data_IF_296861280866
#
_entry.id   IF_296861280866
#
_cell.length_a   1.000
_cell.length_b   1.000
_cell.length_c   1.000
_cell.angle_alpha   90.00
_cell.angle_beta   90.00
_cell.angle_gamma   90.00
#
_symmetry.space_group_name_H-M   'P 1'
#
loop_
_entity.id
_entity.type
_entity.pdbx_description
1 polymer ?
#
# COMPACT_ATOMS: atom_id res chain seq x y z
N UNK A 1 -28.88 -33.86 -1.08
CA UNK A 1 -28.27 -32.64 -2.03
C UNK A 1 -28.01 -32.05 -0.87
N UNK A 2 -27.16 -31.25 -0.07
CA UNK A 2 -26.76 -30.45 0.38
C UNK A 2 -25.97 -29.32 -0.45
N UNK A 3 -26.89 -28.30 -0.95
CA UNK A 3 -26.29 -27.01 -1.50
C UNK A 3 -24.74 -26.64 -0.62
N UNK A 4 -23.69 -26.29 -1.81
CA UNK A 4 -22.56 -25.65 -0.83
C UNK A 4 -22.66 -24.37 -0.09
N UNK A 5 -22.66 -24.40 1.48
CA UNK A 5 -22.74 -23.26 2.51
C UNK A 5 -22.23 -22.23 1.25
N UNK A 6 -22.72 -21.48 1.29
CA UNK A 6 -22.22 -19.90 0.61
C UNK A 6 -21.63 -19.15 1.68
N UNK A 7 -20.37 -19.17 1.90
CA UNK A 7 -19.49 -18.37 2.53
C UNK A 7 -20.21 -17.19 3.08
N UNK A 8 -21.42 -17.00 4.11
CA UNK A 8 -22.26 -15.64 4.23
C UNK A 8 -21.22 -14.83 4.91
N UNK A 9 -20.77 -13.55 4.36
CA UNK A 9 -20.22 -12.35 4.79
C UNK A 9 -21.44 -11.88 5.64
N UNK A 10 -20.77 -11.31 6.84
CA UNK A 10 -21.41 -11.15 7.99
C UNK A 10 -22.74 -10.01 7.21
N UNK A 11 -24.12 -9.94 7.87
CA UNK A 11 -24.80 -9.43 7.08
C UNK A 11 -24.78 -7.90 7.17
N UNK A 12 -24.02 -7.34 8.68
CA UNK A 12 -23.83 -6.15 9.25
C UNK A 12 -22.83 -5.29 8.31
N UNK A 13 -21.64 -6.08 7.39
CA UNK A 13 -21.11 -5.54 6.37
C UNK A 13 -21.84 -5.94 5.36
N UNK A 14 -22.31 -5.93 4.94
CA UNK A 14 -23.80 -5.65 3.74
C UNK A 14 -24.39 -4.48 3.67
N UNK A 15 -24.45 -3.27 3.94
CA UNK A 15 -24.75 -2.53 4.10
C UNK A 15 -23.87 -1.47 3.91
N UNK A 16 -24.69 0.06 3.35
CA UNK A 16 -23.38 1.33 3.21
C UNK A 16 -23.52 1.65 4.56
N UNK A 17 -22.21 1.93 4.90
CA UNK A 17 -21.84 2.75 6.15
C UNK A 17 -22.36 4.00 6.88
N UNK A 18 -22.58 5.06 5.50
CA UNK A 18 -22.93 6.61 5.84
C UNK A 18 -23.54 6.51 4.17
N UNK A 19 -24.24 7.39 4.18
CA UNK A 19 -24.46 8.44 2.49
C UNK A 19 -23.38 8.65 2.16
N UNK A 20 -22.86 8.18 1.07
CA UNK A 20 -21.49 8.73 0.36
C UNK A 20 -21.39 10.87 0.12
N UNK A 21 -20.53 11.20 0.77
CA UNK A 21 -19.87 12.27 0.02
C UNK A 21 -18.78 12.77 -0.17
N UNK A 22 -18.73 13.83 -1.03
CA UNK A 22 -17.22 13.51 -1.95
C UNK A 22 -16.02 14.52 -0.88
N UNK A 23 -16.27 14.31 0.37
CA UNK A 23 -15.37 14.95 1.35
C UNK A 23 -14.62 13.39 1.60
N UNK A 24 -15.13 12.14 1.53
CA UNK A 24 -14.58 11.21 2.01
C UNK A 24 -13.43 11.02 0.94
N UNK A 25 -13.17 10.73 0.01
CA UNK A 25 -12.14 11.01 -1.43
C UNK A 25 -10.55 11.73 -0.93
N UNK A 26 -11.18 12.95 -0.73
CA UNK A 26 -9.68 13.51 0.07
C UNK A 26 -9.03 13.05 0.95
N UNK A 27 -9.78 12.81 2.04
CA UNK A 27 -9.48 12.09 3.34
C UNK A 27 -8.96 10.89 2.96
N UNK A 28 -9.08 9.63 1.76
CA UNK A 28 -8.59 8.69 1.40
C UNK A 28 -6.89 9.32 0.79
N UNK A 29 -6.86 10.16 0.04
CA UNK A 29 -5.74 11.07 -0.41
C UNK A 29 -5.04 11.47 0.48
N UNK A 30 -4.95 12.18 1.43
CA UNK A 30 -4.07 12.50 2.43
C UNK A 30 -3.91 11.55 3.13
N UNK A 31 -4.74 10.52 3.75
CA UNK A 31 -4.27 8.87 4.08
C UNK A 31 -2.94 8.25 3.58
N UNK A 32 -3.41 8.54 1.98
CA UNK A 32 -2.27 7.82 1.37
C UNK A 32 -1.35 8.23 1.17
N UNK A 33 -1.04 9.93 0.81
CA UNK A 33 0.17 10.39 0.84
C UNK A 33 1.02 10.50 1.91
N UNK A 34 0.31 10.47 3.53
CA UNK A 34 0.60 10.77 4.84
C UNK A 34 1.93 10.51 5.34
N UNK A 35 2.16 9.19 4.70
CA UNK A 35 3.63 8.32 4.81
C UNK A 35 4.75 9.18 3.94
N UNK A 36 4.59 9.94 2.92
CA UNK A 36 5.90 9.70 1.64
C UNK A 36 5.87 11.27 1.96
N UNK A 37 4.70 12.17 2.68
CA UNK A 37 4.95 13.34 3.30
C UNK A 37 6.49 13.24 4.60
N UNK A 38 6.24 12.06 5.20
CA UNK A 38 7.27 11.51 6.29
C UNK A 38 8.58 11.38 6.16
N UNK A 39 8.34 10.50 4.80
CA UNK A 39 9.69 10.10 3.78
C UNK A 39 10.33 11.18 3.45
N UNK A 40 9.66 12.28 3.01
CA UNK A 40 10.49 13.50 2.46
C UNK A 40 10.86 14.33 3.40
N UNK A 41 10.08 14.65 4.64
CA UNK A 41 10.29 14.83 6.01
C UNK A 41 11.72 14.50 6.51
N UNK A 42 11.78 13.41 6.57
CA UNK A 42 13.14 12.87 7.15
C UNK A 42 14.31 12.40 5.84
N UNK A 43 14.01 12.54 4.61
CA UNK A 43 15.09 12.33 3.44
C UNK A 43 15.63 14.25 3.32
N UNK A 44 14.51 15.11 3.45
CA UNK A 44 15.12 16.61 3.42
C UNK A 44 16.15 17.19 4.80
N UNK A 45 15.27 16.63 5.82
CA UNK A 45 15.36 17.52 7.34
C UNK A 45 15.72 15.96 8.24
N UNK A 46 16.90 15.18 8.04
CA UNK A 46 16.86 14.18 9.19
C UNK A 46 18.09 14.21 10.48
N UNK A 47 18.75 15.40 10.59
CA UNK A 47 18.72 16.54 11.68
C UNK A 47 17.76 16.83 12.38
N UNK A 48 16.69 17.46 12.31
CA UNK A 48 15.30 17.43 12.55
C UNK A 48 15.24 16.37 13.28
N UNK A 49 14.67 15.17 12.67
CA UNK A 49 14.33 13.82 13.38
C UNK A 49 14.81 13.39 13.96
N UNK A 50 16.44 13.39 14.03
CA UNK A 50 17.56 12.89 14.84
C UNK A 50 17.52 13.70 16.04
N UNK A 51 16.92 14.66 16.19
CA UNK A 51 17.22 15.91 17.03
C UNK A 51 15.64 15.23 18.34
N UNK A 52 14.90 15.12 17.66
CA UNK A 52 13.78 14.58 17.99
C UNK A 52 13.62 13.24 18.80
N UNK A 53 14.05 12.34 17.95
CA UNK A 53 13.99 10.39 18.26
C UNK A 53 15.49 10.50 18.96
N UNK A 54 16.81 11.12 18.58
CA UNK A 54 18.26 10.83 19.23
C UNK A 54 18.56 9.26 18.75
N UNK A 55 19.06 8.47 19.30
CA UNK A 55 19.65 6.96 19.19
C UNK A 55 18.48 5.86 18.43
N UNK A 56 17.11 6.03 18.70
CA UNK A 56 15.81 5.88 18.13
C UNK A 56 14.83 6.01 17.06
N UNK A 57 15.82 6.96 16.62
CA UNK A 57 15.37 7.59 14.98
C UNK A 57 14.65 6.63 14.09
N UNK A 58 15.68 5.33 13.92
CA UNK A 58 15.51 4.35 13.02
C UNK A 58 14.01 3.92 13.50
N UNK A 59 14.14 3.23 14.56
CA UNK A 59 12.88 2.10 15.84
C UNK A 59 11.92 3.63 15.50
N UNK A 60 11.89 4.43 15.44
CA UNK A 60 10.41 5.92 15.63
C UNK A 60 10.27 5.69 14.16
N UNK A 61 11.22 5.78 12.92
CA UNK A 61 10.61 5.46 11.73
C UNK A 61 10.12 4.52 11.24
N UNK A 62 10.96 3.44 11.75
CA UNK A 62 9.81 1.90 11.53
C UNK A 62 8.37 1.62 12.14
N UNK A 63 8.28 2.40 13.42
CA UNK A 63 7.19 2.39 13.87
C UNK A 63 6.14 3.44 12.94
N UNK A 64 6.53 4.21 12.70
CA UNK A 64 5.73 5.61 12.43
C UNK A 64 5.10 4.51 11.10
N UNK A 65 6.12 3.62 10.13
CA UNK A 65 5.75 3.33 8.72
C UNK A 65 4.79 2.55 8.93
N UNK A 66 4.58 1.31 10.41
CA UNK A 66 3.59 0.44 10.36
C UNK A 66 2.77 1.19 10.37
N UNK A 67 2.46 2.14 11.58
CA UNK A 67 1.36 3.32 11.57
C UNK A 67 0.79 3.58 10.23
N UNK A 68 1.37 4.30 9.67
CA UNK A 68 1.07 4.77 8.71
C UNK A 68 0.47 3.25 8.00
N UNK A 69 1.16 2.65 7.47
CA UNK A 69 0.59 1.13 6.34
C UNK A 69 -0.72 0.98 7.28
N UNK A 70 -0.83 1.04 8.31
CA UNK A 70 -2.13 0.37 9.20
C UNK A 70 -3.23 1.92 8.75
N UNK A 71 -3.21 2.82 8.98
CA UNK A 71 -3.89 4.16 8.40
C UNK A 71 -4.36 3.94 6.45
N UNK A 72 -3.10 3.76 6.39
CA UNK A 72 -3.41 3.94 4.74
C UNK A 72 -4.49 2.37 4.40
N UNK A 73 -4.47 1.19 4.94
CA UNK A 73 -5.10 -0.06 4.69
C UNK A 73 -6.22 0.53 5.18
N UNK A 74 -6.57 1.24 6.53
CA UNK A 74 -8.47 1.17 7.01
C UNK A 74 -8.74 2.20 6.00
N UNK A 75 -8.27 3.32 5.87
CA UNK A 75 -8.55 4.32 4.95
C UNK A 75 -9.56 3.88 3.57
N UNK A 76 -8.30 3.10 3.24
CA UNK A 76 -8.89 2.42 1.61
C UNK A 76 -10.26 1.46 1.63
N UNK A 77 -9.94 0.52 3.44
CA UNK A 77 -11.23 -0.58 3.57
C UNK A 77 -12.76 0.55 4.17
N UNK A 78 -12.42 1.64 4.67
CA UNK A 78 -13.61 1.90 4.79
C UNK A 78 -13.87 2.98 3.83
N UNK A 79 -13.39 3.54 2.66
CA UNK A 79 -13.55 4.06 1.79
C UNK A 79 -14.48 3.32 0.80
N UNK A 80 -13.63 1.85 0.33
CA UNK A 80 -13.88 0.86 -0.32
C UNK A 80 -16.10 0.94 -0.37
N UNK A 81 -16.11 0.49 1.53
CA UNK A 81 -17.34 0.47 2.21
C UNK A 81 -18.02 1.22 1.76
N UNK A 82 -17.55 2.43 2.04
CA UNK A 82 -18.15 3.43 1.85
C UNK A 82 -18.95 3.73 0.71
N UNK A 83 -18.32 3.54 -0.76
CA UNK A 83 -18.47 4.26 -1.52
C UNK A 83 -19.62 2.90 -2.44
N UNK A 84 -19.62 1.58 -1.60
CA UNK A 84 -20.21 0.54 -2.14
C UNK A 84 -21.48 0.63 -1.62
N UNK A 85 -22.87 0.87 -2.89
CA UNK A 85 -24.40 0.96 -2.56
C UNK A 85 -24.81 -0.46 -1.55
N UNK A 86 -24.35 -1.80 -1.71
CA UNK A 86 -24.25 -2.42 -0.49
C UNK A 86 -23.38 -2.74 0.48
N UNK A 87 -22.40 -1.59 1.19
CA UNK A 87 -21.52 -1.93 1.45
C UNK A 87 -20.62 -3.37 1.30
N UNK A 88 -19.90 -4.09 2.14
CA UNK A 88 -18.92 -5.13 1.71
C UNK A 88 -19.27 -6.19 1.27
N UNK A 89 -20.76 -6.60 0.62
CA UNK A 89 -21.00 -7.54 -0.35
C UNK A 89 -20.25 -7.89 -1.41
N UNK A 90 -19.29 -8.56 -1.14
CA UNK A 90 -18.03 -8.86 -2.30
C UNK A 90 -18.91 -10.18 -2.74
N UNK A 91 -18.81 -10.52 -4.09
CA UNK A 91 -18.52 -11.43 -4.61
C UNK A 91 -17.57 -12.15 -4.78
N UNK A 92 -17.37 -13.39 -4.06
CA UNK A 92 -15.97 -14.07 -4.85
C UNK A 92 -15.84 -15.16 -5.50
N UNK A 93 -17.15 -15.15 -5.76
CA UNK A 93 -17.29 -16.19 -7.17
C UNK A 93 -17.50 -15.53 -8.31
N UNK A 94 -17.88 -14.37 -8.17
CA UNK A 94 -17.57 -13.54 -9.37
C UNK A 94 -16.29 -12.98 -9.96
N UNK A 95 -15.42 -13.46 -8.95
CA UNK A 95 -13.61 -13.11 -9.47
C UNK A 95 -13.14 -14.65 -10.50
N UNK A 96 -12.89 -14.26 -11.70
CA UNK A 96 -12.44 -15.07 -12.45
C UNK A 96 -10.92 -15.60 -12.19
N UNK A 97 -10.99 -16.67 -13.08
CA UNK A 97 -9.68 -18.00 -12.44
C UNK A 97 -8.39 -16.78 -12.53
N UNK A 98 -8.15 -15.54 -13.67
CA UNK A 98 -7.76 -14.79 -14.27
C UNK A 98 -7.00 -13.18 -13.24
N UNK A 99 -8.22 -13.06 -12.59
CA UNK A 99 -7.78 -12.39 -11.69
C UNK A 99 -7.45 -12.87 -10.04
N UNK A 100 -7.71 -14.48 -10.17
CA UNK A 100 -7.03 -14.80 -8.91
C UNK A 100 -5.31 -15.00 -9.23
N UNK A 101 -5.29 -15.50 -10.37
CA UNK A 101 -3.98 -15.60 -10.34
C UNK A 101 -3.32 -14.47 -11.04
N UNK A 102 -3.73 -13.40 -11.11
CA UNK A 102 -3.10 -11.96 -11.24
C UNK A 102 -2.38 -11.60 -9.84
N UNK A 103 -3.70 -11.52 -8.44
CA UNK A 103 -3.62 -11.39 -7.16
C UNK A 103 -2.53 -12.31 -6.69
N UNK A 104 -2.12 -13.64 -7.27
CA UNK A 104 -1.18 -14.28 -6.46
C UNK A 104 0.12 -13.99 -7.29
N UNK A 105 -0.07 -13.48 -8.20
CA UNK A 105 1.32 -13.40 -9.19
C UNK A 105 2.22 -12.15 -8.61
N UNK A 106 1.15 -11.04 -8.88
CA UNK A 106 1.64 -9.72 -8.46
C UNK A 106 2.00 -9.27 -6.76
N UNK A 107 0.61 -9.88 -5.72
CA UNK A 107 1.33 -10.25 -4.24
C UNK A 107 2.21 -11.23 -3.81
N UNK A 108 2.47 -12.22 -4.56
CA UNK A 108 4.25 -13.03 -4.45
C UNK A 108 5.55 -12.44 -4.39
N UNK A 109 5.23 -11.50 -5.98
CA UNK A 109 6.70 -10.98 -6.78
C UNK A 109 6.71 -9.72 -5.48
N UNK A 110 5.26 -8.86 -5.24
CA UNK A 110 5.46 -7.70 -4.77
C UNK A 110 6.20 -8.10 -3.20
N UNK A 111 5.82 -8.85 -2.51
CA UNK A 111 6.00 -9.47 -1.21
C UNK A 111 6.78 -10.15 -1.20
N UNK A 112 8.09 -10.74 -2.31
CA UNK A 112 9.26 -11.09 -2.25
C UNK A 112 10.42 -9.91 -1.91
N UNK A 113 9.86 -9.44 -3.32
CA UNK A 113 10.83 -7.76 -3.34
C UNK A 113 10.67 -7.28 -1.52
N UNK A 114 10.04 -7.21 -0.94
CA UNK A 114 9.36 -5.92 0.50
C UNK A 114 10.37 -7.07 1.18
N UNK A 115 9.98 -8.47 1.47
CA UNK A 115 11.47 -9.23 2.15
C UNK A 115 12.50 -9.38 2.32
N UNK A 116 12.75 -9.66 0.37
CA UNK A 116 14.12 -9.62 0.06
C UNK A 116 14.72 -8.23 0.79
N UNK A 117 14.53 -6.65 0.46
CA UNK A 117 15.20 -5.75 1.28
C UNK A 117 15.23 -5.63 2.26
N UNK A 118 14.18 -6.59 3.21
CA UNK A 118 14.34 -6.38 4.58
C UNK A 118 15.42 -7.49 5.28
N UNK A 119 15.68 -8.16 4.25
CA UNK A 119 16.27 -9.25 4.28
C UNK A 119 17.96 -9.69 3.81
N UNK A 120 17.91 -8.17 2.89
CA UNK A 120 19.17 -7.47 2.95
C UNK A 120 19.69 -6.61 3.60
N UNK A 121 19.24 -5.97 3.55
CA UNK A 121 19.54 -4.27 4.56
C UNK A 121 19.34 -4.02 5.77
N UNK A 122 18.44 -4.48 6.34
CA UNK A 122 17.61 -5.06 7.34
C UNK A 122 17.11 -3.72 7.39
N UNK A 123 15.85 -3.20 8.82
CA UNK A 123 15.08 -2.55 9.19
C UNK A 123 16.03 -0.81 8.97
N UNK A 124 17.12 -0.94 9.43
CA UNK A 124 17.71 0.00 9.19
C UNK A 124 18.28 0.46 7.72
N UNK A 125 18.18 -0.28 6.90
CA UNK A 125 18.63 0.00 5.71
C UNK A 125 17.31 0.56 5.05
N UNK A 126 16.15 -0.07 5.36
CA UNK A 126 14.97 0.17 4.80
C UNK A 126 14.87 1.66 5.45
N UNK A 127 14.79 1.98 6.35
CA UNK A 127 13.87 3.20 7.31
C UNK A 127 15.23 4.06 7.42
N UNK A 128 16.26 4.72 5.91
CA UNK A 128 16.88 5.33 6.19
C UNK A 128 17.81 5.76 7.23
N UNK A 129 18.27 4.69 7.73
CA UNK A 129 19.41 4.40 8.45
C UNK A 129 20.92 5.47 8.30
N UNK A 130 21.44 5.07 6.72
CA UNK A 130 22.36 5.91 6.28
C UNK A 130 22.22 7.62 6.73
N UNK A 131 21.19 8.08 6.69
CA UNK A 131 20.68 9.35 6.92
C UNK A 131 20.56 9.60 7.96
N UNK A 132 19.86 8.61 8.97
CA UNK A 132 19.55 8.52 10.46
C UNK A 132 21.11 8.17 11.43
N UNK A 133 22.38 8.19 10.68
CA UNK A 133 23.39 7.62 11.47
C UNK A 133 23.91 6.21 11.93
N UNK A 134 23.23 5.48 10.99
CA UNK A 134 23.26 4.13 10.65
C UNK A 134 24.80 4.01 10.02
N UNK A 135 25.26 2.85 9.90
CA UNK A 135 26.10 2.36 8.54
C UNK A 135 25.40 1.23 7.99
N UNK A 136 25.28 1.12 7.10
CA UNK A 136 24.05 0.24 6.31
C UNK A 136 25.00 -0.53 5.21
N UNK A 137 25.19 -1.53 5.56
CA UNK A 137 26.17 -2.00 3.95
C UNK A 137 25.46 -2.07 2.63
N UNK A 138 26.19 -2.18 1.86
CA UNK A 138 25.50 -1.98 0.16
C UNK A 138 25.63 -3.65 -0.08
N UNK A 139 24.73 -3.87 -0.70
CA UNK A 139 24.16 -5.05 -0.99
C UNK A 139 23.71 -5.20 -2.77
N UNK A 140 24.02 -5.85 -3.53
CA UNK A 140 23.96 -6.02 -4.73
C UNK A 140 22.99 -7.30 -5.22
N UNK A 141 23.06 -7.86 -4.31
CA UNK A 141 22.07 -9.42 -4.86
C UNK A 141 20.56 -8.90 -4.66
N UNK A 142 19.92 -10.01 -5.01
CA UNK A 142 18.57 -9.96 -4.91
C UNK A 142 18.07 -8.91 -3.67
N UNK A 143 16.94 -7.75 -3.62
CA UNK A 143 16.12 -7.81 -5.22
C UNK A 143 16.62 -6.34 -5.61
N UNK A 144 18.21 -6.01 -5.43
CA UNK A 144 18.53 -4.34 -5.68
C UNK A 144 19.04 -4.73 -7.41
N UNK A 145 19.51 -6.41 -7.81
CA UNK A 145 19.62 -6.51 -9.12
C UNK A 145 18.64 -7.01 -10.06
N UNK A 146 17.42 -6.80 -9.48
CA UNK A 146 16.14 -6.78 -10.15
C UNK A 146 15.52 -5.90 -10.61
N UNK A 147 15.32 -4.85 -9.51
CA UNK A 147 14.88 -3.34 -9.57
C UNK A 147 15.83 -2.21 -8.80
N UNK A 148 15.67 -0.98 -9.20
CA UNK A 148 16.15 0.17 -8.47
C UNK A 148 15.79 0.76 -7.04
N UNK A 149 14.68 -0.34 -7.25
CA UNK A 149 13.25 0.65 -5.90
C UNK A 149 12.48 -0.95 -5.44
N UNK A 150 13.33 -1.94 -5.03
CA UNK A 150 12.34 -2.79 -4.56
C UNK A 150 11.41 -2.87 -3.91
N UNK A 151 11.62 -1.58 -2.65
CA UNK A 151 10.28 -1.90 -1.69
C UNK A 151 9.52 -1.39 -2.71
N UNK A 152 9.52 -0.43 -3.65
CA UNK A 152 8.36 0.97 -3.77
C UNK A 152 7.79 0.19 -5.03
N UNK A 153 8.49 -0.70 -6.10
CA UNK A 153 7.97 -1.84 -6.95
C UNK A 153 6.93 -2.79 -6.52
N UNK A 154 7.28 -3.18 -4.68
CA UNK A 154 6.83 -4.43 -4.00
C UNK A 154 5.38 -4.16 -3.75
N UNK A 155 5.41 -2.83 -3.11
CA UNK A 155 4.52 -2.26 -2.49
C UNK A 155 3.75 -1.96 -3.34
N UNK A 156 3.33 -0.79 -4.82
CA UNK A 156 2.77 -0.92 -6.30
C UNK A 156 2.12 -2.12 -6.61
N UNK A 157 3.07 -3.37 -6.88
CA UNK A 157 2.81 -4.65 -7.09
C UNK A 157 1.79 -5.26 -6.29
N UNK A 158 1.85 -4.93 -4.75
CA UNK A 158 0.76 -5.68 -3.64
C UNK A 158 -0.27 -4.78 -3.58
N UNK A 159 -0.42 -3.62 -3.97
CA UNK A 159 -1.57 -2.56 -4.47
C UNK A 159 -1.86 -3.12 -5.67
N UNK A 160 -1.78 -3.61 -6.43
CA UNK A 160 -2.19 -3.68 -7.99
C UNK A 160 -3.13 -5.35 -7.54
N UNK A 161 -2.10 -6.31 -6.96
CA UNK A 161 -3.33 -7.32 -6.69
C UNK A 161 -4.10 -7.37 -6.25
N UNK A 162 -4.27 -6.66 -5.16
CA UNK A 162 -5.89 -6.21 -4.65
C UNK A 162 -6.24 -5.47 -5.34
N UNK A 163 -6.24 -4.51 -6.00
CA UNK A 163 -7.04 -3.83 -7.43
C UNK A 163 -7.13 -4.96 -8.52
N UNK A 164 -7.19 -5.82 -9.07
CA UNK A 164 -7.35 -6.82 -9.58
C UNK A 164 -8.32 -7.41 -9.68
N UNK A 165 -8.81 -7.74 -7.88
CA UNK A 165 -9.87 -8.67 -7.42
C UNK A 165 -10.70 -7.47 -6.88
N UNK A 166 -10.57 -6.84 -6.65
CA UNK A 166 -11.35 -5.43 -5.84
C UNK A 166 -12.25 -4.79 -7.62
N UNK A 167 -11.73 -4.33 -8.16
CA UNK A 167 -11.89 -3.85 -9.57
C UNK A 167 -13.28 -3.61 -10.30
N UNK A 168 -13.38 -5.71 -10.33
CA UNK A 168 -14.72 -6.72 -10.62
C UNK A 168 -15.64 -6.30 -9.86
N UNK A 169 -15.80 -6.09 -8.39
CA UNK A 169 -16.81 -5.59 -7.66
C UNK A 169 -17.24 -4.17 -7.54
N UNK A 170 -17.07 -3.12 -8.60
CA UNK A 170 -17.49 -2.29 -8.18
C UNK A 170 -18.03 -1.54 -9.53
N UNK A 171 -19.01 -1.30 -9.63
CA UNK A 171 -19.69 -0.85 -11.21
C UNK A 171 -19.12 0.32 -11.53
N UNK A 172 -18.33 0.37 -12.62
CA UNK A 172 -17.82 0.93 -13.70
C UNK A 172 -18.04 1.16 -15.27
N UNK A 173 -18.13 2.53 -15.72
CA UNK A 173 -18.29 2.41 -17.36
C UNK A 173 -16.83 1.99 -17.91
N UNK A 174 -16.32 2.40 -16.95
CA UNK A 174 -14.88 1.95 -17.88
C UNK A 174 -13.66 1.69 -17.01
N UNK A 175 -12.45 1.25 -17.48
CA UNK A 175 -11.67 0.45 -16.64
C UNK A 175 -11.05 1.60 -16.26
N UNK A 176 -10.92 3.01 -17.00
CA UNK A 176 -10.09 4.06 -16.44
C UNK A 176 -11.19 5.28 -15.67
N UNK A 177 -12.29 4.75 -15.84
CA UNK A 177 -13.34 5.77 -15.17
C UNK A 177 -13.85 4.64 -13.12
N UNK A 178 -12.63 3.67 -13.16
CA UNK A 178 -13.53 2.78 -12.59
C UNK A 178 -12.55 2.93 -10.74
N UNK A 179 -13.28 3.37 -9.88
CA UNK A 179 -12.65 3.75 -8.48
C UNK A 179 -11.08 3.23 -8.34
N UNK A 180 -10.99 1.70 -8.06
CA UNK A 180 -10.33 0.99 -7.50
C UNK A 180 -8.97 1.31 -8.15
N UNK A 181 -9.33 0.85 -9.50
CA UNK A 181 -8.20 1.66 -10.29
C UNK A 181 -6.95 3.04 -10.20
N UNK A 182 -8.22 4.20 -10.29
CA UNK A 182 -7.87 5.02 -9.84
C UNK A 182 -6.96 4.91 -8.37
N UNK A 183 -7.56 5.00 -7.17
CA UNK A 183 -6.57 4.36 -5.71
C UNK A 183 -5.38 3.76 -6.45
N UNK A 184 -5.27 2.90 -7.09
CA UNK A 184 -4.24 1.96 -7.06
C UNK A 184 -3.25 2.64 -8.44
N UNK A 185 -3.85 3.04 -9.10
CA UNK A 185 -2.84 4.59 -10.06
C UNK A 185 -2.30 5.18 -9.30
N UNK A 186 -3.09 6.58 -8.48
CA UNK A 186 -2.50 7.43 -7.43
C UNK A 186 -1.54 6.73 -6.19
N UNK A 187 -1.79 5.41 -5.78
CA UNK A 187 -0.73 4.83 -4.74
C UNK A 187 0.72 4.95 -5.28
N UNK A 188 0.45 4.12 -6.93
CA UNK A 188 1.70 3.90 -7.34
C UNK A 188 2.38 5.37 -7.96
N UNK A 189 1.77 5.94 -8.16
CA UNK A 189 1.77 7.50 -8.38
C UNK A 189 2.57 8.42 -7.24
N UNK A 190 2.93 7.72 -6.46
CA UNK A 190 3.37 8.12 -4.99
C UNK A 190 4.76 7.97 -4.65
N UNK A 191 4.52 6.39 -4.82
CA UNK A 191 5.70 5.13 -4.83
C UNK A 191 6.63 6.00 -6.28
N UNK A 192 6.27 6.39 -7.09
CA UNK A 192 7.15 6.85 -8.16
C UNK A 192 7.93 8.23 -7.85
N UNK A 193 7.10 9.04 -7.27
CA UNK A 193 7.56 10.36 -6.52
C UNK A 193 8.31 10.37 -5.72
N UNK A 194 8.33 9.49 -4.99
CA UNK A 194 9.34 8.87 -3.64
C UNK A 194 10.39 8.61 -4.00
N UNK A 195 10.59 7.68 -5.25
CA UNK A 195 11.85 7.22 -5.78
C UNK A 195 12.36 7.92 -6.62
N UNK A 196 11.91 8.89 -7.75
CA UNK A 196 12.93 9.88 -8.34
C UNK A 196 12.94 10.90 -6.93
N UNK A 197 12.40 11.29 -5.90
CA UNK A 197 12.80 11.66 -4.61
C UNK A 197 14.52 11.28 -4.20
N UNK A 198 14.20 10.16 -3.86
CA UNK A 198 15.38 9.35 -3.37
C UNK A 198 16.65 9.37 -4.12
N UNK A 199 16.54 9.08 -5.93
CA UNK A 199 17.52 8.85 -6.61
C UNK A 199 17.90 10.52 -7.29
N UNK A 200 17.24 11.76 -6.73
CA UNK A 200 18.04 12.73 -7.71
C UNK A 200 18.27 13.71 -6.27
N UNK A 201 17.86 13.36 -5.67
CA UNK A 201 17.70 15.07 -4.07
C UNK A 201 18.18 14.15 -3.26
#
# INVERSE_FOLDING_TARGET
>A
MMGPSRAVVPQALCRPMMPYESFHDWVLVAALASPHFLYAFIWFFPKTWQRAFGKGAVDAFAFSGVVGKLVQFQAVALWFWISQPNGLCLDLSAITLTQWLGFLLLGAVGQALNAGIYHAIGTAGVYYGFKLGKKIPWHSGFPFNVVSHPQYVGSALTVWAFAIVLAGQVKAASLAANPVVWVATYWTGLYIVTGIQEQYF
#
